data_IF_675209091332
#
_entry.id   IF_675209091332
#
_cell.length_a   1.000
_cell.length_b   1.000
_cell.length_c   1.000
_cell.angle_alpha   90.00
_cell.angle_beta   90.00
_cell.angle_gamma   90.00
#
_symmetry.space_group_name_H-M   'P 1'
#
loop_
_entity.id
_entity.type
_entity.pdbx_description
1 polymer ?
#
# COMPACT_ATOMS: atom_id res chain seq x y z
N UNK A 1 38.86 -31.87 16.20
CA UNK A 1 40.07 -32.73 15.74
C UNK A 1 40.81 -32.64 14.00
N UNK A 2 41.74 -31.66 14.23
CA UNK A 2 42.49 -31.33 12.80
C UNK A 2 43.15 -32.49 12.61
N UNK A 3 43.02 -33.11 11.14
CA UNK A 3 43.84 -34.08 10.84
C UNK A 3 44.63 -33.41 9.82
N UNK A 4 45.48 -33.66 9.68
CA UNK A 4 46.80 -32.76 8.78
C UNK A 4 47.54 -34.07 8.28
N UNK A 5 46.62 -34.26 7.08
CA UNK A 5 47.09 -34.93 5.55
C UNK A 5 48.49 -34.41 5.95
N UNK A 6 49.69 -35.32 5.89
CA UNK A 6 51.20 -34.68 5.46
C UNK A 6 51.45 -35.75 3.79
N UNK A 7 51.57 -34.81 2.85
CA UNK A 7 51.60 -35.47 1.45
C UNK A 7 53.82 -35.92 1.68
N UNK A 8 53.73 -36.61 1.71
CA UNK A 8 54.87 -37.55 1.38
C UNK A 8 55.73 -37.35 0.30
N UNK A 9 56.73 -36.51 0.16
CA UNK A 9 57.13 -36.28 -1.13
C UNK A 9 58.61 -37.12 -1.85
N UNK A 10 58.08 -38.73 -2.15
CA UNK A 10 59.01 -39.57 -2.42
C UNK A 10 59.80 -39.41 -3.35
N UNK A 11 60.83 -38.59 -2.98
CA UNK A 11 62.30 -38.26 -4.45
C UNK A 11 62.97 -39.81 -4.28
N UNK A 12 62.72 -40.61 -5.35
CA UNK A 12 63.58 -41.67 -6.00
C UNK A 12 64.30 -41.18 -6.36
N UNK A 13 65.99 -41.32 -5.73
CA UNK A 13 67.13 -41.04 -6.28
C UNK A 13 67.66 -42.56 -6.72
N UNK A 14 67.67 -42.58 -7.91
CA UNK A 14 68.77 -43.26 -8.27
C UNK A 14 69.64 -43.54 -8.48
N UNK A 15 70.84 -44.15 -7.87
CA UNK A 15 72.08 -44.36 -8.30
C UNK A 15 72.41 -45.58 -8.63
N UNK A 16 73.10 -45.22 -9.67
CA UNK A 16 73.40 -46.18 -10.53
C UNK A 16 74.98 -45.98 -10.67
N UNK A 17 75.65 -47.69 -9.86
CA UNK A 17 77.11 -47.01 -9.59
C UNK A 17 77.69 -48.17 -11.14
N UNK A 18 78.62 -48.17 -11.42
CA UNK A 18 79.27 -49.44 -12.21
C UNK A 18 80.48 -48.58 -13.46
N UNK A 19 81.46 -48.11 -13.25
CA UNK A 19 82.85 -49.32 -13.32
C UNK A 19 83.71 -49.24 -14.90
N UNK A 20 84.29 -48.52 -14.96
CA UNK A 20 85.65 -48.61 -15.12
C UNK A 20 86.08 -48.63 -16.76
N UNK A 21 87.19 -47.69 -16.83
CA UNK A 21 88.29 -48.29 -17.75
C UNK A 21 88.25 -48.10 -19.36
N UNK A 22 88.15 -47.38 -20.05
CA UNK A 22 89.49 -46.91 -20.53
C UNK A 22 89.49 -45.86 -21.89
N UNK A 23 90.92 -45.20 -22.07
CA UNK A 23 91.47 -44.17 -22.68
C UNK A 23 90.89 -44.48 -24.39
N UNK A 24 90.89 -43.81 -24.93
CA UNK A 24 90.74 -43.80 -26.64
C UNK A 24 90.07 -42.86 -27.16
N UNK A 25 90.60 -41.65 -27.41
CA UNK A 25 90.09 -40.74 -28.05
C UNK A 25 89.09 -41.03 -29.37
N UNK A 26 88.32 -40.65 -29.52
CA UNK A 26 87.71 -40.20 -30.51
C UNK A 26 86.05 -39.28 -30.50
N UNK A 27 86.15 -38.29 -31.07
CA UNK A 27 85.31 -37.06 -30.68
C UNK A 27 83.99 -37.85 -31.94
N UNK A 28 83.00 -38.62 -31.10
CA UNK A 28 81.69 -38.75 -31.56
C UNK A 28 80.47 -38.26 -31.08
N UNK A 29 80.55 -36.59 -31.09
CA UNK A 29 79.45 -35.94 -30.81
C UNK A 29 77.78 -36.96 -31.57
N UNK A 30 77.59 -37.96 -30.89
CA UNK A 30 76.36 -38.03 -31.36
C UNK A 30 75.69 -38.93 -29.88
N UNK A 31 75.57 -38.14 -28.63
CA UNK A 31 74.70 -39.26 -28.09
C UNK A 31 72.92 -39.09 -28.48
N UNK A 32 72.05 -40.11 -28.71
CA UNK A 32 71.49 -40.38 -29.19
C UNK A 32 70.17 -39.55 -28.23
N UNK A 33 69.66 -38.84 -28.98
CA UNK A 33 68.77 -37.93 -28.61
C UNK A 33 67.66 -38.30 -27.93
N UNK A 34 67.28 -37.79 -26.31
CA UNK A 34 66.63 -38.39 -25.48
C UNK A 34 65.31 -36.95 -25.49
N UNK A 35 64.03 -37.34 -25.20
CA UNK A 35 63.23 -36.31 -24.80
C UNK A 35 62.05 -37.25 -23.53
N UNK A 36 61.89 -36.83 -22.61
CA UNK A 36 61.41 -37.45 -21.90
C UNK A 36 60.30 -36.20 -21.08
N UNK A 37 58.96 -36.29 -20.52
CA UNK A 37 57.68 -35.52 -20.05
C UNK A 37 56.81 -36.36 -19.38
N UNK A 38 56.11 -35.73 -18.27
CA UNK A 38 55.90 -36.29 -17.31
C UNK A 38 54.16 -35.73 -17.71
N UNK A 39 53.02 -36.38 -16.92
CA UNK A 39 51.66 -35.52 -16.64
C UNK A 39 51.58 -34.60 -16.09
N UNK A 40 51.02 -33.88 -15.95
CA UNK A 40 50.71 -32.13 -15.53
C UNK A 40 49.25 -32.65 -14.53
N UNK A 41 48.82 -32.63 -12.99
CA UNK A 41 48.08 -32.27 -12.78
C UNK A 41 48.11 -30.75 -12.04
N UNK A 42 46.80 -30.13 -12.18
CA UNK A 42 46.59 -29.04 -12.00
C UNK A 42 45.50 -28.76 -10.96
N UNK A 43 45.42 -28.43 -9.93
CA UNK A 43 44.55 -27.73 -9.02
C UNK A 43 43.11 -27.10 -9.59
N UNK A 44 41.73 -27.06 -9.36
CA UNK A 44 40.99 -26.78 -10.21
C UNK A 44 40.94 -25.28 -9.95
N UNK A 45 41.04 -24.61 -8.88
CA UNK A 45 41.11 -23.23 -8.91
C UNK A 45 42.47 -22.69 -9.63
N UNK A 46 43.83 -23.49 -9.89
CA UNK A 46 44.81 -22.58 -10.29
C UNK A 46 45.22 -22.32 -11.78
N UNK A 47 45.79 -21.49 -12.25
CA UNK A 47 45.57 -21.07 -14.09
C UNK A 47 47.47 -21.52 -14.30
N UNK A 48 47.74 -21.46 -13.14
CA UNK A 48 49.41 -22.16 -14.33
C UNK A 48 49.85 -23.45 -13.67
N UNK A 49 50.50 -24.02 -14.12
CA UNK A 49 51.33 -24.95 -14.25
C UNK A 49 53.09 -25.09 -14.33
N UNK A 50 53.67 -26.04 -14.10
CA UNK A 50 54.52 -26.27 -14.60
C UNK A 50 54.70 -27.75 -15.61
N UNK A 51 55.66 -27.67 -16.86
CA UNK A 51 55.44 -28.51 -17.71
C UNK A 51 57.34 -29.04 -17.45
N UNK A 52 57.83 -29.90 -17.20
CA UNK A 52 59.43 -30.14 -17.08
C UNK A 52 59.84 -30.87 -18.16
N UNK A 53 60.69 -30.58 -18.66
CA UNK A 53 61.36 -30.97 -20.26
C UNK A 53 62.72 -31.48 -19.96
N UNK A 54 62.66 -32.89 -20.00
CA UNK A 54 64.21 -33.78 -19.89
C UNK A 54 64.43 -33.91 -21.30
N UNK A 55 65.34 -33.05 -21.71
CA UNK A 55 65.89 -33.52 -22.89
C UNK A 55 67.65 -33.55 -23.10
N UNK A 56 67.68 -34.61 -24.07
CA UNK A 56 69.74 -34.04 -24.93
C UNK A 56 70.10 -32.87 -25.17
N UNK A 57 71.07 -32.61 -24.70
CA UNK A 57 71.07 -31.01 -25.13
C UNK A 57 71.35 -30.43 -26.43
N UNK A 58 71.46 -31.58 -26.99
CA UNK A 58 71.38 -31.44 -28.36
C UNK A 58 70.04 -31.52 -29.56
N UNK A 59 68.66 -32.35 -28.84
CA UNK A 59 67.53 -31.98 -28.97
C UNK A 59 66.62 -31.00 -28.75
N UNK A 60 66.17 -30.46 -30.00
CA UNK A 60 65.35 -29.51 -29.73
C UNK A 60 63.60 -30.31 -30.10
N UNK A 61 63.01 -29.72 -29.31
CA UNK A 61 61.69 -29.89 -28.91
C UNK A 61 60.46 -28.81 -29.34
N UNK A 62 59.37 -28.98 -29.90
CA UNK A 62 57.99 -28.39 -29.94
C UNK A 62 57.12 -29.29 -29.03
N UNK A 63 56.14 -27.92 -28.43
CA UNK A 63 54.91 -28.75 -28.14
C UNK A 63 53.73 -28.39 -28.78
N UNK A 64 52.63 -29.41 -28.57
CA UNK A 64 51.23 -29.09 -29.80
C UNK A 64 50.14 -29.48 -28.28
N UNK A 65 49.55 -28.95 -28.59
CA UNK A 65 47.67 -29.04 -28.04
C UNK A 65 46.33 -28.69 -28.74
N UNK A 66 45.19 -28.99 -28.45
CA UNK A 66 44.12 -28.67 -29.39
C UNK A 66 43.51 -28.22 -28.63
N UNK A 67 43.52 -28.69 -26.53
CA UNK A 67 42.10 -28.33 -25.71
C UNK A 67 41.84 -26.94 -25.86
N UNK A 68 41.45 -26.01 -25.73
CA UNK A 68 40.82 -24.76 -26.17
C UNK A 68 41.03 -23.94 -24.78
N UNK A 69 40.61 -24.55 -23.83
CA UNK A 69 40.80 -24.42 -21.80
C UNK A 69 42.61 -24.69 -22.40
N UNK A 70 43.33 -24.83 -22.31
CA UNK A 70 44.80 -24.38 -22.47
C UNK A 70 45.19 -23.44 -23.45
N UNK A 71 45.30 -21.95 -22.83
CA UNK A 71 45.77 -20.46 -23.35
C UNK A 71 46.74 -20.78 -23.92
N UNK A 72 47.75 -20.88 -23.06
CA UNK A 72 49.19 -21.36 -23.71
C UNK A 72 50.24 -21.82 -23.24
N UNK A 73 51.07 -22.14 -24.09
CA UNK A 73 52.53 -23.06 -23.28
C UNK A 73 54.06 -22.29 -23.74
N UNK A 74 54.42 -21.63 -22.49
CA UNK A 74 55.49 -20.70 -22.95
C UNK A 74 57.04 -20.91 -22.09
N UNK A 75 58.11 -21.74 -23.01
CA UNK A 75 58.15 -21.70 -24.31
C UNK A 75 57.39 -22.90 -25.52
N UNK A 76 56.98 -22.76 -25.87
CA UNK A 76 56.14 -24.14 -26.67
C UNK A 76 56.96 -24.80 -27.82
N UNK A 77 58.35 -24.13 -27.77
CA UNK A 77 59.50 -25.00 -28.36
C UNK A 77 61.04 -24.52 -27.38
N UNK A 78 62.34 -25.19 -27.46
CA UNK A 78 63.31 -25.12 -26.80
C UNK A 78 64.38 -26.12 -27.28
N UNK A 79 65.19 -26.09 -26.92
CA UNK A 79 66.10 -27.05 -26.94
C UNK A 79 66.98 -27.47 -25.33
N UNK A 80 67.46 -28.83 -25.50
CA UNK A 80 67.64 -29.39 -24.54
C UNK A 80 66.21 -29.30 -23.15
N UNK A 81 67.10 -29.58 -21.58
CA UNK A 81 66.15 -29.60 -20.40
C UNK A 81 65.65 -28.15 -20.45
N UNK A 82 64.33 -27.82 -20.19
CA UNK A 82 63.84 -26.76 -19.75
C UNK A 82 62.26 -27.05 -18.99
N UNK A 83 62.08 -25.93 -18.35
CA UNK A 83 60.42 -26.07 -18.02
C UNK A 83 59.28 -24.78 -18.75
N UNK A 84 58.31 -25.38 -19.00
CA UNK A 84 57.74 -24.57 -19.41
C UNK A 84 56.29 -24.15 -19.39
N UNK A 85 55.89 -23.27 -18.67
CA UNK A 85 54.31 -22.64 -18.10
C UNK A 85 53.26 -23.01 -18.96
N UNK A 86 52.42 -24.01 -18.22
CA UNK A 86 51.21 -24.39 -19.33
C UNK A 86 50.46 -23.20 -18.58
N UNK A 87 49.51 -22.36 -19.29
CA UNK A 87 48.33 -21.43 -18.81
C UNK A 87 47.10 -21.96 -18.87
N UNK A 88 46.14 -21.41 -18.10
CA UNK A 88 44.90 -22.73 -18.51
C UNK A 88 43.89 -21.54 -17.88
N UNK A 89 42.84 -21.81 -18.51
CA UNK A 89 41.48 -20.94 -17.88
C UNK A 89 41.24 -21.94 -16.03
N UNK A 90 40.41 -21.66 -15.27
CA UNK A 90 39.68 -21.96 -14.23
C UNK A 90 39.08 -23.34 -14.95
N UNK A 91 38.88 -24.29 -14.09
CA UNK A 91 37.92 -25.29 -14.46
C UNK A 91 36.59 -24.75 -13.86
N UNK A 92 35.33 -24.54 -15.07
CA UNK A 92 34.20 -23.99 -14.49
C UNK A 92 33.42 -24.99 -13.79
N UNK A 93 33.95 -26.50 -13.70
CA UNK A 93 33.22 -27.33 -13.03
C UNK A 93 33.40 -27.29 -12.06
N UNK A 94 33.09 -27.86 -10.78
CA UNK A 94 32.53 -27.94 -9.60
C UNK A 94 32.63 -29.44 -8.83
N UNK A 95 32.52 -30.43 -9.78
CA UNK A 95 32.51 -32.34 -9.72
C UNK A 95 33.09 -32.66 -10.65
N UNK A 96 33.71 -32.12 -11.63
CA UNK A 96 34.30 -32.92 -12.79
C UNK A 96 35.78 -32.54 -13.57
N UNK A 97 36.22 -33.38 -13.38
CA UNK A 97 38.11 -32.55 -14.11
C UNK A 97 38.05 -33.08 -15.36
N UNK A 98 38.48 -31.99 -15.98
CA UNK A 98 39.08 -32.34 -17.41
C UNK A 98 40.34 -32.41 -18.05
N UNK A 99 40.63 -33.17 -18.88
CA UNK A 99 41.90 -33.42 -19.54
C UNK A 99 42.45 -33.30 -20.81
N UNK A 100 43.60 -32.90 -21.37
CA UNK A 100 43.94 -32.29 -22.40
C UNK A 100 45.18 -33.73 -22.84
N UNK A 101 45.50 -33.47 -24.02
CA UNK A 101 46.79 -34.37 -24.62
C UNK A 101 47.53 -33.44 -24.98
N UNK A 102 48.71 -32.71 -24.25
CA UNK A 102 49.49 -32.21 -25.04
C UNK A 102 50.73 -33.07 -25.27
N UNK A 103 51.32 -32.81 -26.49
CA UNK A 103 52.51 -33.44 -26.98
C UNK A 103 53.39 -32.95 -27.10
N UNK A 104 54.55 -33.60 -27.10
CA UNK A 104 56.03 -32.76 -26.79
C UNK A 104 56.89 -34.00 -27.85
N UNK A 105 57.26 -33.23 -28.95
CA UNK A 105 58.39 -33.84 -29.86
C UNK A 105 59.15 -33.03 -30.39
N UNK A 106 60.35 -34.08 -30.85
CA UNK A 106 61.67 -33.40 -31.52
C UNK A 106 61.49 -32.80 -32.98
N UNK A 107 62.74 -31.99 -33.05
CA UNK A 107 62.17 -31.62 -34.79
C UNK A 107 62.17 -32.34 -36.04
N UNK A 108 62.78 -33.53 -35.45
CA UNK A 108 62.64 -35.03 -36.23
C UNK A 108 61.37 -35.17 -36.45
N UNK A 109 60.96 -35.47 -35.22
CA UNK A 109 59.45 -36.46 -35.25
C UNK A 109 59.75 -37.74 -34.62
N UNK A 110 60.84 -38.15 -34.07
CA UNK A 110 61.08 -39.51 -34.53
C UNK A 110 61.04 -39.91 -32.74
N UNK A 111 60.79 -39.14 -31.94
CA UNK A 111 60.60 -38.84 -30.43
C UNK A 111 59.36 -38.11 -30.24
N UNK A 112 58.28 -38.57 -30.14
CA UNK A 112 57.11 -38.12 -29.72
C UNK A 112 56.79 -38.48 -28.64
N UNK A 113 55.61 -37.90 -27.44
CA UNK A 113 55.64 -37.90 -26.17
C UNK A 113 54.54 -37.38 -25.74
N UNK A 114 53.41 -37.98 -25.90
CA UNK A 114 51.82 -37.64 -25.57
C UNK A 114 51.70 -37.30 -23.88
N UNK A 115 51.38 -36.50 -23.12
CA UNK A 115 51.33 -36.37 -21.70
C UNK A 115 49.52 -35.91 -21.64
N UNK A 116 49.24 -36.33 -20.20
CA UNK A 116 47.54 -35.87 -19.98
C UNK A 116 48.05 -34.83 -19.28
N UNK A 117 47.33 -33.33 -19.28
CA UNK A 117 47.33 -32.59 -18.34
C UNK A 117 46.10 -32.53 -18.06
N UNK A 118 45.77 -32.81 -16.37
CA UNK A 118 44.68 -32.85 -16.04
C UNK A 118 44.69 -31.81 -15.10
N UNK A 119 43.29 -31.20 -15.31
CA UNK A 119 42.97 -29.91 -14.20
C UNK A 119 41.90 -30.43 -13.32
N UNK A 120 42.08 -30.74 -12.33
CA UNK A 120 41.41 -30.78 -11.33
C UNK A 120 39.61 -29.96 -11.15
N UNK A 121 38.66 -30.75 -10.29
CA UNK A 121 37.16 -29.64 -10.45
C UNK A 121 37.53 -28.41 -9.48
N UNK A 122 37.35 -27.24 -9.57
CA UNK A 122 37.18 -26.04 -8.52
C UNK A 122 36.51 -26.48 -7.58
N UNK A 123 36.99 -25.63 -6.46
CA UNK A 123 35.46 -25.91 -5.55
C UNK A 123 34.09 -25.03 -5.70
N UNK A 124 33.12 -25.59 -5.24
CA UNK A 124 31.91 -24.94 -5.56
C UNK A 124 31.39 -24.05 -5.04
N UNK A 125 31.33 -22.97 -5.66
CA UNK A 125 30.72 -21.52 -5.86
C UNK A 125 29.06 -21.16 -6.52
N UNK A 126 28.63 -20.79 -5.71
CA UNK A 126 27.38 -20.15 -6.00
C UNK A 126 26.95 -18.94 -5.10
N UNK A 127 26.39 -17.97 -5.81
CA UNK A 127 26.29 -16.22 -5.18
C UNK A 127 25.18 -16.56 -5.56
N UNK A 128 24.19 -15.24 -4.92
CA UNK A 128 23.15 -14.57 -5.28
C UNK A 128 23.26 -12.73 -5.51
N UNK A 129 22.93 -12.44 -6.24
CA UNK A 129 23.30 -10.74 -6.15
C UNK A 129 22.44 -10.05 -4.98
N UNK A 130 21.10 -11.43 -4.57
CA UNK A 130 20.51 -10.41 -3.16
C UNK A 130 20.19 -11.02 -2.42
N UNK A 131 20.06 -11.24 -1.16
CA UNK A 131 19.72 -12.15 -0.16
C UNK A 131 17.80 -11.89 0.00
N UNK A 132 17.43 -11.03 -0.42
CA UNK A 132 16.05 -11.10 -0.09
C UNK A 132 15.21 -9.37 -1.12
N UNK A 133 14.35 -9.75 -1.54
CA UNK A 133 13.64 -9.13 -2.16
C UNK A 133 12.37 -8.50 -1.60
N UNK A 134 12.44 -7.47 -1.68
CA UNK A 134 10.91 -6.85 -1.03
C UNK A 134 9.74 -6.09 -2.16
N UNK A 135 8.94 -6.49 -1.81
CA UNK A 135 7.48 -5.84 -2.89
C UNK A 135 6.39 -5.09 -1.99
N UNK A 136 5.89 -4.06 -2.60
CA UNK A 136 5.00 -3.72 -1.73
C UNK A 136 3.57 -4.95 -1.72
N UNK A 137 2.48 -4.49 -1.37
CA UNK A 137 1.57 -5.27 -1.87
C UNK A 137 0.72 -5.45 -3.29
N UNK A 138 1.31 -4.83 -4.02
CA UNK A 138 0.78 -4.87 -5.34
C UNK A 138 1.86 -5.74 -5.91
N UNK A 139 0.66 -6.35 -7.06
CA UNK A 139 1.54 -7.73 -8.26
C UNK A 139 2.58 -7.22 -8.57
N UNK A 140 3.85 -7.57 -8.51
CA UNK A 140 5.15 -7.11 -9.05
C UNK A 140 6.34 -8.16 -9.50
N UNK A 141 7.28 -7.64 -10.26
CA UNK A 141 8.38 -8.51 -10.49
C UNK A 141 9.85 -8.09 -10.00
N UNK A 142 10.48 -8.60 -9.98
CA UNK A 142 12.34 -8.48 -9.61
C UNK A 142 12.83 -9.24 -10.01
N UNK A 143 14.28 -9.17 -10.41
CA UNK A 143 14.79 -10.01 -10.72
C UNK A 143 16.83 -10.13 -9.83
N UNK A 144 17.09 -11.78 -9.72
CA UNK A 144 17.98 -11.79 -8.93
C UNK A 144 19.38 -12.10 -9.94
N UNK A 145 20.36 -12.18 -9.91
CA UNK A 145 21.43 -12.95 -10.60
C UNK A 145 21.96 -14.15 -9.79
N UNK A 146 21.71 -15.54 -10.01
CA UNK A 146 22.56 -16.08 -9.47
C UNK A 146 23.82 -16.91 -10.28
N UNK A 147 25.15 -16.98 -9.85
CA UNK A 147 26.26 -17.24 -10.11
C UNK A 147 27.01 -17.80 -9.58
N UNK A 148 27.85 -18.85 -10.18
CA UNK A 148 28.76 -20.12 -9.63
C UNK A 148 29.24 -20.17 -10.98
N UNK A 149 30.07 -21.61 -10.35
CA UNK A 149 30.73 -22.88 -11.68
C UNK A 149 30.24 -24.11 -11.22
N UNK A 150 28.81 -24.03 -10.33
CA UNK A 150 27.73 -25.28 -10.50
C UNK A 150 26.61 -25.25 -11.26
N UNK A 151 26.03 -26.65 -11.79
CA UNK A 151 24.41 -26.53 -11.75
C UNK A 151 24.11 -26.30 -10.66
N UNK A 152 22.93 -25.75 -10.54
CA UNK A 152 21.87 -25.38 -9.22
C UNK A 152 20.59 -25.44 -10.22
N UNK A 153 19.40 -25.84 -8.48
CA UNK A 153 18.31 -26.01 -8.89
C UNK A 153 17.48 -25.76 -7.80
N UNK A 154 16.64 -25.04 -8.02
CA UNK A 154 15.51 -24.34 -6.94
C UNK A 154 14.83 -25.61 -6.02
N UNK A 155 14.83 -25.54 -4.87
CA UNK A 155 14.47 -26.22 -4.44
C UNK A 155 12.81 -26.34 -4.10
N UNK A 156 12.16 -24.88 -3.55
CA UNK A 156 10.69 -24.77 -3.31
C UNK A 156 10.28 -24.90 -4.39
N UNK A 157 8.92 -25.43 -4.72
CA UNK A 157 7.91 -25.35 -5.58
C UNK A 157 6.85 -23.63 -5.72
N UNK A 158 6.72 -22.89 -6.92
CA UNK A 158 5.71 -21.98 -6.77
C UNK A 158 4.66 -22.27 -5.68
N UNK A 159 4.24 -21.01 -5.68
CA UNK A 159 3.20 -21.10 -4.49
C UNK A 159 1.98 -19.96 -5.49
N UNK A 160 0.73 -20.06 -5.19
CA UNK A 160 -0.23 -19.26 -5.85
C UNK A 160 -0.18 -17.98 -5.83
N UNK A 161 0.97 -17.71 -4.71
CA UNK A 161 1.16 -16.13 -4.65
C UNK A 161 2.74 -15.46 -4.79
N UNK A 162 3.39 -16.33 -5.70
CA UNK A 162 4.76 -16.27 -6.21
C UNK A 162 5.01 -17.37 -7.61
N UNK A 163 5.83 -17.05 -8.52
CA UNK A 163 6.58 -18.31 -9.66
C UNK A 163 7.98 -17.69 -9.21
N UNK A 164 8.90 -18.30 -9.59
CA UNK A 164 10.70 -18.02 -10.03
C UNK A 164 10.86 -18.81 -11.49
N UNK A 165 11.71 -18.19 -12.57
CA UNK A 165 12.02 -18.36 -13.30
C UNK A 165 13.13 -17.88 -13.58
N UNK A 166 13.82 -18.95 -14.62
CA UNK A 166 14.05 -20.26 -14.36
C UNK A 166 14.60 -21.14 -12.73
N UNK A 167 14.05 -21.79 -12.90
CA UNK A 167 14.37 -22.65 -11.67
C UNK A 167 15.49 -23.41 -11.49
N UNK A 168 16.53 -23.69 -12.77
CA UNK A 168 17.67 -24.50 -12.75
C UNK A 168 18.47 -23.93 -14.04
N UNK A 169 19.54 -24.05 -13.54
CA UNK A 169 20.74 -23.33 -14.74
C UNK A 169 22.40 -24.20 -14.70
N UNK A 170 22.78 -24.31 -15.89
CA UNK A 170 23.87 -24.75 -15.52
C UNK A 170 24.91 -23.68 -16.05
N UNK A 171 24.57 -22.45 -16.46
CA UNK A 171 24.98 -21.45 -16.78
C UNK A 171 25.68 -20.90 -15.58
N UNK A 172 26.99 -20.23 -15.83
CA UNK A 172 28.15 -19.50 -14.56
C UNK A 172 27.36 -18.13 -14.35
N UNK A 173 26.45 -17.60 -14.94
CA UNK A 173 25.66 -16.56 -14.55
C UNK A 173 24.01 -16.73 -15.07
N UNK A 174 23.05 -16.42 -14.45
CA UNK A 174 21.46 -16.69 -14.61
C UNK A 174 21.17 -15.09 -14.31
N UNK A 175 19.99 -14.77 -14.73
CA UNK A 175 18.91 -13.55 -14.39
C UNK A 175 18.08 -15.06 -13.96
N UNK A 176 17.65 -14.50 -12.44
CA UNK A 176 16.43 -15.17 -11.76
C UNK A 176 15.38 -13.96 -11.66
N UNK A 177 14.11 -14.20 -12.32
CA UNK A 177 12.96 -13.75 -12.12
C UNK A 177 12.05 -14.11 -11.23
N UNK A 178 11.40 -13.28 -9.78
CA UNK A 178 10.88 -13.56 -9.37
C UNK A 178 9.08 -13.02 -9.57
N UNK A 179 7.78 -13.29 -9.31
CA UNK A 179 6.59 -12.50 -9.75
C UNK A 179 6.50 -12.74 -8.88
N UNK A 180 5.40 -11.80 -8.16
CA UNK A 180 4.32 -11.91 -6.49
C UNK A 180 2.81 -11.11 -7.76
N UNK A 181 2.02 -11.77 -7.34
CA UNK A 181 0.60 -11.36 -7.19
C UNK A 181 0.50 -10.46 -6.16
N UNK A 182 -1.08 -9.96 -6.42
CA UNK A 182 -1.52 -8.63 -5.27
C UNK A 182 -1.59 -9.37 -3.68
N UNK A 183 -1.12 -8.60 -2.98
CA UNK A 183 -1.11 -9.40 -1.46
C UNK A 183 -2.28 -8.82 -1.01
N UNK A 184 -3.53 -9.40 -0.99
CA UNK A 184 -5.08 -9.11 -0.60
C UNK A 184 -5.32 -9.17 0.92
N UNK A 185 -4.65 -9.45 1.31
CA UNK A 185 -4.23 -9.76 2.64
C UNK A 185 -4.18 -8.29 3.54
N UNK A 186 -4.29 -7.92 4.77
CA UNK A 186 -3.73 -6.80 5.66
C UNK A 186 -2.24 -7.19 6.29
N UNK A 187 -1.46 -8.52 6.34
CA UNK A 187 -0.39 -8.55 6.13
C UNK A 187 0.39 -9.16 5.38
N UNK A 188 1.62 -9.15 6.28
CA UNK A 188 2.98 -9.37 5.36
C UNK A 188 2.98 -10.61 4.71
N UNK A 189 3.74 -11.21 4.07
CA UNK A 189 3.91 -12.58 3.36
C UNK A 189 5.05 -12.81 3.59
N UNK A 190 5.49 -14.15 3.29
CA UNK A 190 7.20 -14.32 3.10
C UNK A 190 7.04 -15.63 2.57
N UNK A 191 8.51 -15.91 2.24
CA UNK A 191 8.96 -16.93 1.44
C UNK A 191 10.61 -17.70 1.26
N UNK A 192 11.78 -18.15 2.30
CA UNK A 192 12.80 -18.62 2.07
C UNK A 192 12.55 -19.45 1.03
N UNK A 193 13.50 -19.03 -0.52
CA UNK A 193 13.67 -20.15 -1.47
C UNK A 193 15.32 -20.53 -1.09
N UNK A 194 15.61 -21.62 -1.58
CA UNK A 194 16.54 -22.29 -1.56
C UNK A 194 17.24 -22.66 -2.48
N UNK A 195 18.30 -22.21 -2.96
CA UNK A 195 19.02 -22.52 -4.19
C UNK A 195 20.17 -23.40 -3.84
N UNK A 196 20.08 -24.88 -4.68
CA UNK A 196 20.93 -25.17 -4.33
C UNK A 196 21.64 -25.91 -5.36
N UNK A 197 22.97 -25.77 -4.81
CA UNK A 197 24.79 -26.73 -6.37
C UNK A 197 24.62 -27.65 -6.17
N UNK A 198 24.90 -28.43 -7.42
CA UNK A 198 25.30 -30.25 -7.32
C UNK A 198 26.07 -30.55 -6.31
N UNK A 199 27.10 -29.85 -6.17
CA UNK A 199 27.71 -30.11 -4.82
C UNK A 199 28.02 -29.92 -3.49
N UNK A 200 26.50 -29.58 -3.40
CA UNK A 200 25.66 -29.64 -2.01
C UNK A 200 25.82 -27.81 -1.09
N UNK A 201 26.78 -27.17 -2.36
CA UNK A 201 26.53 -25.49 -1.88
C UNK A 201 24.52 -24.78 -1.73
N UNK A 202 24.05 -24.71 -0.94
CA UNK A 202 22.93 -23.83 -0.44
C UNK A 202 23.12 -22.45 -0.44
N UNK A 203 22.51 -21.21 -1.19
CA UNK A 203 21.93 -20.62 -0.79
C UNK A 203 20.50 -19.63 -0.66
N UNK A 204 20.10 -18.65 0.38
CA UNK A 204 19.07 -18.89 0.18
C UNK A 204 18.62 -16.99 0.14
N UNK A 205 17.25 -16.94 -0.51
CA UNK A 205 16.32 -15.86 -1.10
C UNK A 205 15.46 -15.77 -0.23
N UNK A 206 15.31 -14.67 0.52
CA UNK A 206 13.68 -14.50 1.42
C UNK A 206 12.96 -13.81 0.36
N UNK A 207 12.02 -13.60 0.15
CA UNK A 207 10.77 -12.92 -0.90
C UNK A 207 9.96 -12.39 0.57
N UNK A 208 9.84 -11.25 0.40
CA UNK A 208 9.18 -10.17 1.72
C UNK A 208 7.65 -9.61 0.81
N UNK A 209 6.68 -9.41 1.33
CA UNK A 209 5.83 -8.58 0.07
C UNK A 209 4.57 -8.48 1.68
N UNK A 210 4.91 -7.03 1.56
CA UNK A 210 4.23 -6.43 2.43
C UNK A 210 2.26 -6.46 2.46
N UNK A 211 1.52 -6.41 3.38
CA UNK A 211 0.54 -6.52 3.33
C UNK A 211 -0.15 -5.20 2.96
N UNK A 212 -1.50 -5.12 2.46
CA UNK A 212 -2.76 -3.62 2.36
C UNK A 212 -2.40 -3.06 3.33
N UNK A 213 -2.61 -1.62 3.02
CA UNK A 213 -2.25 -0.37 3.74
C UNK A 213 -3.34 -0.37 4.42
N UNK A 214 -3.60 -0.32 5.84
CA UNK A 214 -4.67 -0.33 6.97
C UNK A 214 -4.88 0.84 7.24
N UNK A 215 -3.84 2.08 7.40
CA UNK A 215 -4.13 3.47 7.94
C UNK A 215 -4.74 4.29 7.27
N UNK A 216 -5.76 5.14 7.68
CA UNK A 216 -6.54 6.23 6.82
C UNK A 216 -6.49 7.24 7.86
N UNK A 217 -7.00 8.47 7.38
CA UNK A 217 -7.34 9.81 8.42
C UNK A 217 -8.85 10.03 7.70
N UNK A 218 -9.39 10.96 8.97
CA UNK A 218 -10.80 12.04 8.61
C UNK A 218 -10.54 13.46 8.84
N UNK A 219 -11.08 13.67 8.07
CA UNK A 219 -11.69 15.37 8.07
C UNK A 219 -12.51 15.81 7.33
N UNK A 220 -13.16 16.67 8.04
CA UNK A 220 -13.32 17.19 9.40
C UNK A 220 -13.95 16.18 10.70
N UNK A 221 -13.24 16.13 11.65
CA UNK A 221 -13.61 15.42 12.47
C UNK A 221 -15.26 15.37 13.49
N UNK A 222 -15.57 16.82 13.15
CA UNK A 222 -16.50 17.67 14.25
C UNK A 222 -17.30 18.22 13.16
N UNK A 223 -18.23 18.39 12.91
CA UNK A 223 -19.29 19.00 12.11
C UNK A 223 -20.57 19.41 12.90
N UNK A 224 -21.12 20.65 12.51
CA UNK A 224 -21.79 21.64 13.20
C UNK A 224 -23.40 21.56 12.48
N UNK A 225 -24.64 21.51 12.56
CA UNK A 225 -25.13 22.00 11.35
C UNK A 225 -26.74 22.00 12.27
N UNK A 226 -27.29 22.99 11.55
CA UNK A 226 -28.62 23.46 11.72
C UNK A 226 -29.83 22.60 12.08
N UNK A 227 -31.12 22.75 12.69
CA UNK A 227 -31.96 21.86 12.96
C UNK A 227 -32.71 20.90 11.77
N UNK A 228 -33.03 22.10 10.64
CA UNK A 228 -33.85 21.60 9.57
C UNK A 228 -32.60 20.72 8.79
N UNK A 229 -33.16 19.35 8.35
CA UNK A 229 -32.53 18.22 7.18
C UNK A 229 -31.39 19.08 6.41
N UNK A 230 -30.79 18.51 6.08
CA UNK A 230 -29.20 19.24 5.60
C UNK A 230 -28.58 17.76 5.20
N UNK A 231 -27.52 18.32 4.48
CA UNK A 231 -26.12 17.91 4.23
C UNK A 231 -24.47 17.57 5.47
N UNK A 232 -24.08 17.07 5.49
CA UNK A 232 -22.70 17.23 6.01
C UNK A 232 -21.90 16.26 5.45
N UNK A 233 -20.83 16.89 5.25
CA UNK A 233 -19.48 16.17 4.05
C UNK A 233 -18.18 15.54 5.19
N UNK A 234 -17.56 14.29 4.91
CA UNK A 234 -16.20 14.33 5.55
C UNK A 234 -15.26 13.31 4.62
N UNK A 235 -14.14 13.58 4.60
CA UNK A 235 -13.51 13.01 3.67
C UNK A 235 -12.56 11.88 4.50
N UNK A 236 -12.65 10.78 4.32
CA UNK A 236 -11.68 9.48 4.11
C UNK A 236 -10.04 9.77 3.29
N UNK A 237 -9.60 9.83 3.72
CA UNK A 237 -7.83 9.54 3.49
C UNK A 237 -7.17 8.82 3.44
N UNK A 238 -6.19 7.81 3.17
CA UNK A 238 -5.60 7.08 2.71
C UNK A 238 -5.33 5.62 1.80
N UNK A 239 -5.31 4.61 1.93
CA UNK A 239 -5.40 3.05 0.92
C UNK A 239 -5.85 2.56 1.55
N UNK A 240 -6.14 2.47 3.03
CA UNK A 240 -7.17 1.00 3.77
C UNK A 240 -8.40 0.64 3.34
N UNK A 241 -8.54 -0.56 3.43
CA UNK A 241 -10.64 -0.43 3.24
C UNK A 241 -10.34 -0.28 4.32
N UNK A 242 -11.94 0.10 4.40
CA UNK A 242 -13.22 1.00 5.58
C UNK A 242 -13.61 0.34 5.58
N UNK A 243 -14.54 0.58 6.54
CA UNK A 243 -16.24 0.23 7.05
C UNK A 243 -16.37 1.70 7.76
N UNK A 244 -17.69 1.69 7.54
CA UNK A 244 -18.33 2.94 8.10
C UNK A 244 -19.47 2.81 8.54
N UNK A 245 -19.89 3.38 9.87
CA UNK A 245 -21.36 2.85 10.62
C UNK A 245 -21.35 4.33 11.04
N UNK A 246 -23.37 4.49 11.16
CA UNK A 246 -23.25 5.76 12.04
C UNK A 246 -24.36 4.85 13.35
N UNK A 247 -24.24 5.94 14.27
CA UNK A 247 -24.68 5.28 15.70
C UNK A 247 -26.23 6.14 15.64
N UNK A 248 -26.72 6.55 14.71
CA UNK A 248 -28.31 6.97 14.63
C UNK A 248 -28.76 7.14 13.20
N UNK A 249 -29.90 6.62 13.39
CA UNK A 249 -30.77 6.36 12.19
C UNK A 249 -31.39 7.66 11.53
N UNK A 250 -31.35 9.27 12.06
CA UNK A 250 -31.41 10.10 11.42
C UNK A 250 -30.14 10.57 10.89
N UNK A 251 -28.94 10.17 10.48
CA UNK A 251 -28.10 10.31 10.09
C UNK A 251 -27.40 9.32 9.33
N UNK A 252 -28.37 9.05 7.68
CA UNK A 252 -27.34 8.27 7.00
C UNK A 252 -26.34 8.41 6.00
N UNK A 253 -25.58 7.30 5.65
CA UNK A 253 -24.04 7.87 5.15
C UNK A 253 -24.20 7.41 3.42
N UNK A 254 -23.83 7.79 2.58
CA UNK A 254 -23.88 7.80 1.09
C UNK A 254 -23.21 6.51 0.71
N UNK A 255 -22.19 6.22 1.73
CA UNK A 255 -21.58 4.27 1.60
C UNK A 255 -20.89 4.34 2.97
N UNK A 256 -21.31 2.96 3.25
CA UNK A 256 -21.03 2.01 4.34
C UNK A 256 -19.84 1.51 4.60
N UNK A 257 -18.76 1.40 3.31
CA UNK A 257 -17.88 0.68 3.28
C UNK A 257 -16.91 1.56 1.66
N UNK A 258 -15.49 1.05 1.94
CA UNK A 258 -14.70 1.10 0.25
C UNK A 258 -13.39 0.64 0.57
N UNK A 259 -12.63 1.56 -0.28
CA UNK A 259 -11.15 1.59 -0.25
C UNK A 259 -10.61 2.57 -0.61
N UNK A 260 -9.20 3.35 -0.34
CA UNK A 260 -8.84 4.43 -0.67
C UNK A 260 -9.53 5.96 -0.41
N UNK A 261 -9.13 6.61 -0.84
CA UNK A 261 -9.78 8.10 -0.69
C UNK A 261 -11.27 8.08 -1.21
N UNK A 262 -12.28 8.90 -0.07
CA UNK A 262 -13.56 8.85 -0.44
C UNK A 262 -14.07 10.02 0.31
N UNK A 263 -15.19 10.50 -0.36
CA UNK A 263 -16.01 11.93 0.36
C UNK A 263 -16.92 11.06 0.95
N UNK A 264 -17.26 11.03 2.41
CA UNK A 264 -18.47 10.71 2.41
C UNK A 264 -19.71 11.50 2.69
N UNK A 265 -21.03 11.77 2.11
CA UNK A 265 -21.81 12.47 2.49
C UNK A 265 -23.08 11.69 3.40
N UNK A 266 -23.30 12.50 4.15
CA UNK A 266 -24.06 12.27 5.19
C UNK A 266 -25.20 13.14 5.67
N UNK A 267 -26.74 12.48 5.16
CA UNK A 267 -27.93 13.00 4.77
C UNK A 267 -28.32 12.91 6.38
N UNK A 268 -28.95 14.06 6.52
CA UNK A 268 -29.38 14.43 7.95
C UNK A 268 -30.89 14.70 7.98
N UNK A 269 -32.08 13.69 8.83
CA UNK A 269 -33.35 14.39 8.70
C UNK A 269 -33.22 15.48 9.74
N UNK A 270 -34.46 16.40 9.59
CA UNK A 270 -34.92 17.31 10.74
C UNK A 270 -34.82 16.79 12.62
N UNK A 271 -34.37 17.79 13.11
CA UNK A 271 -34.50 17.64 14.25
C UNK A 271 -35.42 18.71 15.09
N UNK A 272 -36.75 17.96 14.86
CA UNK A 272 -37.69 18.62 15.66
C UNK A 272 -37.67 19.09 17.26
N UNK A 273 -36.98 18.54 17.83
CA UNK A 273 -36.95 18.69 19.50
C UNK A 273 -36.38 19.73 19.44
N UNK A 274 -37.03 20.63 20.86
CA UNK A 274 -36.34 21.47 21.16
C UNK A 274 -34.73 21.45 22.37
N UNK A 275 -34.03 20.29 22.06
CA UNK A 275 -32.96 19.99 22.01
C UNK A 275 -32.00 19.46 20.74
N UNK A 276 -30.52 19.93 21.13
CA UNK A 276 -29.61 19.51 20.19
C UNK A 276 -29.38 17.77 20.18
N UNK A 277 -28.82 17.14 19.21
CA UNK A 277 -28.41 16.03 19.17
C UNK A 277 -27.11 15.96 18.63
N UNK A 278 -26.92 14.41 18.13
CA UNK A 278 -25.49 13.94 18.10
C UNK A 278 -25.52 12.71 17.17
N UNK A 279 -24.93 12.73 16.68
CA UNK A 279 -24.43 11.20 15.65
C UNK A 279 -23.28 11.39 15.66
N UNK A 280 -22.70 9.93 16.42
CA UNK A 280 -21.18 9.65 15.80
C UNK A 280 -21.19 8.51 15.12
N UNK A 281 -20.31 8.87 13.76
CA UNK A 281 -20.23 7.66 12.55
C UNK A 281 -18.55 7.42 13.18
N UNK A 282 -18.09 6.30 13.09
CA UNK A 282 -17.29 5.49 13.45
C UNK A 282 -16.61 4.67 11.65
N UNK A 283 -15.54 5.45 11.70
CA UNK A 283 -14.95 5.09 10.30
C UNK A 283 -13.87 3.05 11.15
N UNK A 284 -13.74 2.18 10.08
CA UNK A 284 -13.01 0.96 11.01
C UNK A 284 -12.21 0.67 9.79
N UNK A 285 -10.84 0.61 9.86
CA UNK A 285 -9.97 -0.38 9.18
C UNK A 285 -9.41 -2.09 9.96
N UNK A 286 -8.67 -2.76 9.15
CA UNK A 286 -8.76 -3.94 10.24
C UNK A 286 -7.36 -3.40 11.63
N UNK A 287 -6.82 -2.45 11.32
CA UNK A 287 -6.13 -1.77 12.61
C UNK A 287 -6.50 -0.53 13.28
N UNK A 288 -7.42 0.20 12.37
CA UNK A 288 -7.50 1.39 13.39
C UNK A 288 -9.18 1.99 13.40
N UNK A 289 -9.29 3.07 13.90
CA UNK A 289 -10.72 3.09 13.99
C UNK A 289 -10.87 4.56 14.42
N UNK A 290 -11.10 5.67 13.71
CA UNK A 290 -11.50 7.15 13.53
C UNK A 290 -13.14 7.62 13.92
N UNK A 291 -13.48 8.58 14.49
CA UNK A 291 -15.25 9.04 14.71
C UNK A 291 -15.27 10.33 14.25
N UNK A 292 -16.54 10.51 13.29
CA UNK A 292 -16.56 11.96 13.05
C UNK A 292 -18.03 12.03 14.32
N UNK A 293 -17.66 13.26 14.65
CA UNK A 293 -19.13 13.92 15.41
C UNK A 293 -19.26 14.71 14.52
N UNK A 294 -20.98 14.58 14.35
CA UNK A 294 -22.14 15.51 13.81
C UNK A 294 -23.29 15.87 15.14
N UNK A 295 -23.31 17.79 15.25
CA UNK A 295 -23.91 18.23 16.22
C UNK A 295 -24.76 18.78 15.56
N UNK A 296 -26.11 18.49 15.70
CA UNK A 296 -27.27 19.11 15.02
C UNK A 296 -28.44 19.95 16.19
N UNK A 297 -27.90 21.08 15.64
CA UNK A 297 -28.90 22.20 16.79
C UNK A 297 -30.18 21.49 16.88
N UNK A 298 -30.85 22.17 18.11
CA UNK A 298 -32.18 21.69 18.21
C UNK A 298 -33.10 22.60 17.40
N UNK A 299 -34.21 22.29 17.09
CA UNK A 299 -35.54 22.85 16.54
C UNK A 299 -35.83 23.73 17.78
N UNK A 300 -36.33 25.08 16.76
CA UNK A 300 -37.25 25.82 17.48
C UNK A 300 -38.45 26.34 17.22
N UNK A 301 -39.48 26.83 18.42
CA UNK A 301 -40.59 27.38 18.06
C UNK A 301 -40.55 28.22 17.22
N UNK A 302 -42.04 28.76 16.32
CA UNK A 302 -42.02 29.98 15.58
C UNK A 302 -41.62 31.34 16.67
N UNK A 303 -41.35 32.12 16.59
CA UNK A 303 -41.66 33.48 16.84
C UNK A 303 -42.66 34.37 16.34
N UNK A 304 -43.34 34.93 17.10
CA UNK A 304 -44.68 35.82 16.67
C UNK A 304 -44.57 37.13 17.32
N UNK A 305 -44.60 38.10 16.54
CA UNK A 305 -43.85 39.55 17.17
C UNK A 305 -45.03 40.37 16.20
N UNK A 306 -44.87 41.68 16.69
CA UNK A 306 -45.24 43.32 16.07
C UNK A 306 -47.17 43.08 15.77
N UNK A 307 -47.49 41.98 16.90
CA UNK A 307 -49.32 41.96 16.89
C UNK A 307 -49.91 43.80 17.29
N UNK A 308 -50.62 43.71 16.31
CA UNK A 308 -51.46 45.56 16.51
C UNK A 308 -52.70 45.16 15.48
N UNK A 309 -53.36 46.24 16.91
CA UNK A 309 -54.89 46.25 16.57
C UNK A 309 -55.38 47.51 15.19
N UNK A 310 -55.42 46.85 14.33
CA UNK A 310 -56.20 48.29 13.36
C UNK A 310 -57.55 47.86 13.13
N UNK A 311 -58.14 49.23 12.58
CA UNK A 311 -59.46 49.12 12.09
C UNK A 311 -60.64 48.80 12.88
N UNK A 312 -60.47 49.07 14.34
CA UNK A 312 -61.00 49.19 15.13
C UNK A 312 -62.67 49.59 14.68
N UNK A 313 -64.04 48.97 15.00
CA UNK A 313 -65.33 49.23 14.80
C UNK A 313 -66.11 48.95 15.98
N UNK A 314 -67.65 49.11 16.30
CA UNK A 314 -68.37 48.64 17.13
C UNK A 314 -68.07 47.23 17.13
N UNK A 315 -68.49 46.43 15.98
CA UNK A 315 -68.55 45.09 15.48
C UNK A 315 -67.48 44.37 15.40
N UNK A 316 -66.15 45.03 15.16
CA UNK A 316 -65.33 44.01 14.32
C UNK A 316 -63.43 45.01 14.56
N UNK A 317 -62.80 44.06 14.17
CA UNK A 317 -61.50 44.63 14.22
C UNK A 317 -60.60 43.79 13.30
N UNK A 318 -58.98 44.49 13.13
CA UNK A 318 -58.39 43.74 11.66
C UNK A 318 -57.23 43.66 12.90
N UNK A 319 -56.31 42.72 12.57
CA UNK A 319 -55.55 42.13 14.03
C UNK A 319 -53.90 41.83 12.63
N UNK A 320 -53.08 42.60 12.91
CA UNK A 320 -51.74 42.26 12.21
C UNK A 320 -50.75 41.76 13.16
N UNK A 321 -49.75 40.80 12.27
CA UNK A 321 -48.31 40.42 13.80
C UNK A 321 -47.77 39.56 12.13
N UNK A 322 -46.66 39.52 12.56
CA UNK A 322 -44.74 39.11 11.82
C UNK A 322 -45.28 37.35 12.36
N UNK A 323 -44.21 36.39 11.99
CA UNK A 323 -44.01 35.37 12.07
C UNK A 323 -42.88 34.86 11.51
N UNK A 324 -41.84 34.15 12.95
CA UNK A 324 -40.49 33.38 11.93
C UNK A 324 -40.30 32.63 12.27
N UNK A 325 -39.81 31.14 11.59
CA UNK A 325 -39.16 29.93 11.98
C UNK A 325 -38.49 29.12 11.22
N UNK A 326 -37.98 28.42 11.81
CA UNK A 326 -36.57 27.35 11.16
C UNK A 326 -37.44 26.66 10.06
N UNK A 327 -38.78 26.13 10.73
CA UNK A 327 -39.36 25.12 10.20
C UNK A 327 -41.01 25.51 9.17
N UNK A 328 -41.27 24.93 8.65
CA UNK A 328 -42.93 25.63 7.32
C UNK A 328 -43.69 25.64 8.97
N UNK A 329 -44.66 27.30 8.92
CA UNK A 329 -45.50 27.53 10.17
C UNK A 329 -46.65 26.74 8.86
N UNK A 330 -47.34 26.08 9.84
CA UNK A 330 -48.59 24.92 8.99
C UNK A 330 -49.76 25.26 9.17
N UNK A 331 -49.65 26.47 10.64
CA UNK A 331 -51.10 26.93 10.68
C UNK A 331 -50.75 28.63 11.65
N UNK A 332 -51.35 29.52 11.22
CA UNK A 332 -50.92 31.05 12.26
C UNK A 332 -52.63 31.07 12.08
N UNK A 333 -52.99 32.35 13.38
CA UNK A 333 -53.82 32.28 13.65
C UNK A 333 -53.60 33.43 15.27
N UNK A 334 -55.32 34.25 15.51
CA UNK A 334 -55.12 34.32 17.01
C UNK A 334 -56.23 33.98 17.87
N UNK A 335 -55.69 33.78 19.03
CA UNK A 335 -56.86 34.00 20.19
C UNK A 335 -57.89 35.12 20.71
N UNK A 336 -58.89 34.71 21.25
CA UNK A 336 -59.19 36.37 21.79
C UNK A 336 -60.21 36.13 22.37
N UNK A 337 -60.13 36.81 23.62
CA UNK A 337 -61.09 36.59 24.83
C UNK A 337 -61.39 38.07 25.18
N UNK A 338 -62.65 38.20 25.66
CA UNK A 338 -63.25 39.38 26.75
C UNK A 338 -63.02 38.93 28.26
N UNK A 339 -62.59 37.86 28.59
CA UNK A 339 -62.90 37.47 29.79
C UNK A 339 -61.27 37.16 30.27
N UNK A 340 -60.92 36.33 29.21
CA UNK A 340 -59.46 35.62 29.66
C UNK A 340 -58.45 36.52 29.27
N UNK A 341 -57.75 37.64 29.64
CA UNK A 341 -56.39 38.42 29.50
C UNK A 341 -54.89 38.03 29.03
N UNK A 342 -55.02 36.32 28.70
CA UNK A 342 -54.13 35.05 28.14
C UNK A 342 -54.65 34.34 27.03
N UNK A 343 -55.76 34.52 26.00
CA UNK A 343 -56.29 33.81 25.56
C UNK A 343 -55.35 32.04 24.50
N UNK A 344 -56.19 31.38 24.52
CA UNK A 344 -55.36 30.22 24.17
C UNK A 344 -55.97 29.41 23.44
N UNK A 345 -55.59 28.52 22.18
CA UNK A 345 -56.27 27.84 21.56
C UNK A 345 -57.46 26.89 21.81
N UNK A 346 -57.21 26.30 23.26
CA UNK A 346 -57.43 25.17 24.16
C UNK A 346 -58.94 25.94 24.67
N UNK A 347 -59.02 27.44 25.01
CA UNK A 347 -59.86 28.15 25.93
C UNK A 347 -60.64 28.99 25.52
N UNK A 348 -60.37 29.50 24.13
CA UNK A 348 -60.86 31.10 24.37
C UNK A 348 -61.48 31.10 22.69
N UNK A 349 -61.90 32.16 21.89
CA UNK A 349 -62.30 31.77 20.66
C UNK A 349 -61.02 31.96 19.88
N UNK A 350 -60.97 31.44 18.82
CA UNK A 350 -59.61 31.89 17.82
C UNK A 350 -60.02 31.91 16.45
N UNK A 351 -59.57 32.38 15.62
CA UNK A 351 -59.46 32.10 14.11
C UNK A 351 -58.09 32.19 13.40
N UNK A 352 -58.23 31.75 12.74
CA UNK A 352 -56.84 30.25 11.95
C UNK A 352 -56.57 30.67 10.66
N UNK A 353 -55.48 30.22 9.91
CA UNK A 353 -55.04 30.59 8.63
C UNK A 353 -53.95 29.10 8.25
N UNK A 354 -54.46 28.69 7.63
CA UNK A 354 -53.48 27.29 7.23
C UNK A 354 -51.96 28.11 6.43
N UNK A 355 -50.93 27.72 7.03
CA UNK A 355 -49.92 27.90 6.37
C UNK A 355 -49.02 26.88 5.76
N UNK A 356 -47.47 27.42 4.85
CA UNK A 356 -47.32 26.69 4.38
C UNK A 356 -45.86 27.11 3.96
N UNK A 357 -45.22 28.46 4.72
CA UNK A 357 -44.11 28.87 4.69
C UNK A 357 -43.31 29.22 5.90
N UNK A 358 -42.08 29.80 6.26
CA UNK A 358 -40.87 29.74 7.36
C UNK A 358 -41.47 31.18 7.69
N UNK A 359 -41.60 32.29 7.16
CA UNK A 359 -42.33 33.62 7.72
C UNK A 359 -43.17 34.64 7.15
N UNK A 360 -44.24 35.16 7.64
CA UNK A 360 -45.06 35.86 7.19
C UNK A 360 -45.48 37.20 7.84
N UNK A 361 -45.66 38.27 7.31
CA UNK A 361 -46.71 39.17 7.92
C UNK A 361 -48.26 39.05 7.27
N UNK A 362 -48.84 39.04 8.32
CA UNK A 362 -50.44 38.52 8.18
C UNK A 362 -51.65 39.78 9.00
N UNK A 363 -52.50 39.78 8.23
CA UNK A 363 -53.34 40.35 8.95
C UNK A 363 -54.65 39.19 8.95
N UNK A 364 -55.27 39.39 10.06
CA UNK A 364 -56.71 38.77 10.06
C UNK A 364 -57.60 39.36 11.04
N UNK A 365 -59.09 39.72 10.02
CA UNK A 365 -60.29 40.11 10.20
C UNK A 365 -60.62 39.11 11.34
N UNK A 366 -61.46 40.17 12.34
CA UNK A 366 -62.29 39.73 13.54
C UNK A 366 -63.54 40.33 13.05
N UNK A 367 -64.61 39.55 12.72
CA UNK A 367 -66.24 39.87 13.21
C UNK A 367 -67.08 40.03 14.32
N UNK A 368 -68.67 40.01 14.12
CA UNK A 368 -69.58 39.86 15.58
C UNK A 368 -69.09 39.65 17.12
N UNK A 369 -68.01 41.14 16.97
CA UNK A 369 -67.28 41.30 18.44
C UNK A 369 -68.63 42.24 19.25
N UNK A 370 -68.83 42.62 20.54
CA UNK A 370 -69.30 43.16 21.00
C UNK A 370 -69.09 44.28 21.06
N UNK A 371 -70.20 45.77 20.84
CA UNK A 371 -69.55 46.68 21.37
C UNK A 371 -69.04 47.36 22.39
N UNK A 372 -68.53 48.17 22.46
CA UNK A 372 -67.36 48.95 23.23
C UNK A 372 -67.07 47.99 24.79
N UNK A 373 -66.68 47.08 24.07
CA UNK A 373 -65.84 45.77 25.01
C UNK A 373 -64.58 45.77 24.65
N UNK A 374 -63.67 45.28 25.71
CA UNK A 374 -62.60 45.16 25.70
C UNK A 374 -62.20 43.49 25.51
N UNK A 375 -61.66 43.51 24.54
CA UNK A 375 -61.09 42.28 24.01
C UNK A 375 -59.55 42.08 24.11
N UNK A 376 -58.81 41.20 24.89
CA UNK A 376 -57.11 40.37 25.00
C UNK A 376 -57.01 39.68 24.11
N UNK A 377 -56.02 39.65 23.07
CA UNK A 377 -55.87 39.46 21.70
C UNK A 377 -54.05 38.17 22.09
N UNK A 378 -54.12 37.29 21.69
CA UNK A 378 -52.59 36.66 21.27
C UNK A 378 -52.78 36.21 20.08
N UNK A 379 -51.54 36.62 19.07
CA UNK A 379 -51.51 36.09 18.22
C UNK A 379 -50.53 35.23 17.80
N UNK A 380 -50.96 33.62 17.29
CA UNK A 380 -50.13 32.36 17.52
C UNK A 380 -49.42 31.84 16.16
N UNK A 381 -48.55 30.71 16.31
CA UNK A 381 -48.21 30.12 14.92
C UNK A 381 -47.63 28.72 15.36
N UNK A 382 -47.84 27.93 14.66
CA UNK A 382 -47.88 26.72 14.53
C UNK A 382 -46.82 26.25 13.91
N UNK A 383 -45.63 25.36 14.09
CA UNK A 383 -44.37 24.59 13.21
C UNK A 383 -44.61 23.16 14.03
N UNK A 384 -43.80 22.62 13.09
CA UNK A 384 -43.40 21.15 13.36
C UNK A 384 -43.10 20.75 15.26
N UNK A 385 -42.40 21.88 15.24
CA UNK A 385 -41.60 21.92 16.57
C UNK A 385 -42.56 22.31 17.60
N UNK A 386 -43.79 23.21 17.58
CA UNK A 386 -44.96 23.21 18.50
C UNK A 386 -45.19 24.97 18.26
N UNK A 387 -45.99 24.72 18.90
CA UNK A 387 -46.89 26.38 19.22
C UNK A 387 -46.19 27.11 19.72
N UNK A 388 -45.94 28.60 19.21
CA UNK A 388 -45.63 29.45 20.26
C UNK A 388 -47.05 31.15 19.91
N UNK A 389 -47.12 31.59 20.87
CA UNK A 389 -47.74 32.59 21.13
C UNK A 389 -47.00 34.09 21.14
N UNK A 390 -47.86 35.29 20.80
CA UNK A 390 -47.49 36.40 21.02
C UNK A 390 -47.07 36.78 22.71
N UNK A 391 -47.16 37.80 22.93
CA UNK A 391 -47.41 38.47 24.11
C UNK A 391 -48.96 39.17 24.20
N UNK A 392 -49.69 38.89 25.22
CA UNK A 392 -51.27 39.68 25.07
C UNK A 392 -51.06 41.33 24.90
N UNK A 393 -52.40 41.31 23.79
CA UNK A 393 -52.36 42.94 23.82
C UNK A 393 -54.16 43.19 24.18
N UNK A 394 -54.59 44.19 23.94
CA UNK A 394 -55.49 44.55 24.25
C UNK A 394 -56.19 45.24 23.18
N UNK A 395 -57.79 45.78 22.91
CA UNK A 395 -58.01 46.65 22.89
C UNK A 395 -59.46 47.02 22.86
N UNK A 396 -60.06 48.00 22.33
CA UNK A 396 -61.77 48.21 23.02
C UNK A 396 -62.73 48.33 21.70
N UNK A 397 -63.34 47.92 20.76
CA UNK A 397 -64.43 48.11 20.45
C UNK A 397 -65.71 49.76 20.40
N UNK A 398 -65.49 50.33 19.32
CA UNK A 398 -65.81 51.44 19.52
C UNK A 398 -67.41 51.18 20.67
N UNK A 399 -68.02 52.03 21.46
CA UNK A 399 -69.41 52.07 22.10
C UNK A 399 -70.37 52.40 20.89
N UNK A 400 -71.73 51.95 21.27
CA UNK A 400 -73.08 52.46 20.86
C UNK A 400 -72.90 54.14 20.98
N UNK A 401 -72.76 55.02 20.06
CA UNK A 401 -73.32 55.90 20.37
C UNK A 401 -74.56 55.87 20.24
N UNK A 402 -75.53 56.91 21.64
CA UNK A 402 -76.88 56.52 21.45
C UNK A 402 -77.27 57.87 20.15
N UNK A 403 -77.70 57.13 19.38
CA UNK A 403 -78.51 59.12 18.87
C UNK A 403 -79.09 59.70 19.19
N UNK A 404 -78.15 60.93 19.40
CA UNK A 404 -78.86 61.67 20.27
C UNK A 404 -80.03 62.39 20.02
N UNK A 405 -81.42 62.50 20.39
CA UNK A 405 -82.52 63.22 20.09
C UNK A 405 -82.06 64.72 20.23
N UNK A 406 -82.08 64.91 18.77
CA UNK A 406 -81.82 66.01 18.42
C UNK A 406 -83.78 66.86 18.87
N UNK A 407 -84.55 67.00 19.66
CA UNK A 407 -85.67 67.38 19.74
C UNK A 407 -85.20 68.74 20.46
N UNK A 408 -85.05 69.76 19.51
CA UNK A 408 -84.89 71.28 19.83
C UNK A 408 -86.25 72.10 19.19
N UNK A 409 -87.11 71.36 19.92
CA UNK A 409 -88.26 72.48 19.03
C UNK A 409 -88.15 74.16 19.55
N UNK A 410 -87.91 75.09 18.52
CA UNK A 410 -88.15 76.38 18.85
C UNK A 410 -89.47 76.77 19.33
N UNK A 411 -89.79 77.21 20.57
CA UNK A 411 -91.03 77.66 21.17
C UNK A 411 -91.05 79.20 20.29
N UNK A 412 -91.97 79.60 20.16
CA UNK A 412 -92.42 81.14 19.36
C UNK A 412 -91.60 81.83 20.23
#
# INVERSE_FOLDING_TARGET
>A
MKKYFLFLACTLLYIGCGGDDDAGGNTLSGGSEYLNVQNVDIPGGNTTATLSIQASSNCEWTITWTENWIRSISPYSGRGSQNATITVTTNPFSSVSRTAVVTVSNNSGSIKRDINVTQSPSSESLTLSAKTLNFTYIAGSQTITVAGNTQWNLVEADEEWFSVSPRTSSSESTVVTVNVTENTSDYERKKVLNFKGNGGTTKQLEIIQAGHPTDFSVTPTNIAVTAPASTATFNIVGEARWTAQSNQGWATLSSVSGEGNKTITVTLSDNTNEQARTAEITISSSSKSDKVTIMQAAGTKPTVTDVTCINVSQTSATIGFKYDSLFPVREYGICYSSTNNTPALDADFHKSETGSVKQGAVTIPLSDLAPGTIYYIRAYAISVVGTQYSKSISFTTVSNIPSGEDNVTPDV
#
